data_IF_246454760541
#
_entry.id   IF_246454760541
#
_cell.length_a   1.000
_cell.length_b   1.000
_cell.length_c   1.000
_cell.angle_alpha   90.00
_cell.angle_beta   90.00
_cell.angle_gamma   90.00
#
_symmetry.space_group_name_H-M   'P 1'
#
loop_
_entity.id
_entity.type
_entity.pdbx_description
1 polymer ?
#
# COMPACT_ATOMS: atom_id res chain seq x y z
N UNK A 1 -29.08 20.68 59.38
CA UNK A 1 -29.64 22.00 58.45
C UNK A 1 -29.00 21.59 57.54
N UNK A 2 -30.04 21.85 56.27
CA UNK A 2 -30.05 21.51 54.69
C UNK A 2 -28.91 22.27 54.24
N UNK A 3 -27.74 22.26 53.70
CA UNK A 3 -27.09 23.11 52.76
C UNK A 3 -26.85 22.33 51.44
N UNK A 4 -27.49 23.52 50.16
CA UNK A 4 -28.05 22.64 48.60
C UNK A 4 -26.62 23.12 48.18
N UNK A 5 -26.01 21.38 47.34
CA UNK A 5 -25.26 21.98 46.05
C UNK A 5 -26.20 22.19 44.79
N UNK A 6 -25.27 23.70 44.50
CA UNK A 6 -25.54 24.40 43.27
C UNK A 6 -24.07 24.35 41.69
N UNK A 7 -25.31 23.37 41.22
CA UNK A 7 -24.40 23.32 40.05
C UNK A 7 -24.35 24.48 38.78
N UNK A 8 -23.04 25.06 39.18
CA UNK A 8 -22.80 26.25 37.80
C UNK A 8 -22.79 25.20 36.47
N UNK A 9 -23.70 25.32 35.58
CA UNK A 9 -23.79 25.42 34.65
C UNK A 9 -22.63 26.25 33.53
N UNK A 10 -21.70 25.45 33.32
CA UNK A 10 -20.90 26.44 32.48
C UNK A 10 -21.83 26.72 31.10
N UNK A 11 -21.82 27.18 30.36
CA UNK A 11 -22.91 27.78 29.11
C UNK A 11 -21.88 27.04 27.76
N UNK A 12 -22.71 26.60 26.86
CA UNK A 12 -21.93 25.65 25.68
C UNK A 12 -21.62 27.23 24.52
N UNK A 13 -20.07 27.76 24.44
CA UNK A 13 -19.87 27.98 23.96
C UNK A 13 -18.93 27.66 22.82
N UNK A 14 -19.33 26.51 22.50
CA UNK A 14 -18.38 25.86 20.85
C UNK A 14 -19.42 25.21 19.87
N UNK A 15 -20.85 25.90 20.18
CA UNK A 15 -21.98 25.67 19.24
C UNK A 15 -21.55 26.32 17.90
N UNK A 16 -21.91 27.64 18.49
CA UNK A 16 -21.66 28.71 17.20
C UNK A 16 -20.98 28.57 16.23
N UNK A 17 -19.64 28.38 16.67
CA UNK A 17 -18.59 28.24 15.67
C UNK A 17 -19.05 27.12 14.64
N UNK A 18 -19.55 25.88 15.01
CA UNK A 18 -19.69 24.87 14.29
C UNK A 18 -20.89 25.30 13.48
N UNK A 19 -21.72 26.24 13.47
CA UNK A 19 -22.53 26.72 12.80
C UNK A 19 -22.50 27.85 11.46
N UNK A 20 -21.40 28.10 11.27
CA UNK A 20 -21.01 29.53 10.61
C UNK A 20 -19.96 29.43 9.58
N UNK A 21 -19.53 27.58 9.35
CA UNK A 21 -18.65 27.23 8.02
C UNK A 21 -19.99 26.63 7.00
N UNK A 22 -21.46 26.10 8.00
CA UNK A 22 -22.00 25.59 7.03
C UNK A 22 -22.99 26.25 6.27
N UNK A 23 -22.65 27.32 5.71
CA UNK A 23 -22.78 27.85 4.79
C UNK A 23 -22.26 27.56 2.72
N UNK A 24 -22.57 26.00 2.51
CA UNK A 24 -22.19 25.67 1.64
C UNK A 24 -23.02 26.39 0.63
N UNK A 25 -22.68 26.82 -0.35
CA UNK A 25 -23.71 26.83 -1.83
C UNK A 25 -23.76 25.64 -2.37
N UNK A 26 -25.22 25.29 -2.90
CA UNK A 26 -25.26 24.05 -3.33
C UNK A 26 -24.46 23.99 -4.67
N UNK A 27 -23.27 23.35 -4.46
CA UNK A 27 -22.59 22.65 -5.48
C UNK A 27 -23.57 21.78 -6.46
N UNK A 28 -23.61 22.27 -7.80
CA UNK A 28 -23.84 21.61 -8.35
C UNK A 28 -22.73 21.53 -9.65
N UNK A 29 -22.48 20.21 -10.45
CA UNK A 29 -22.05 20.05 -11.36
C UNK A 29 -22.43 19.00 -11.97
N UNK A 30 -22.21 19.05 -13.45
CA UNK A 30 -22.53 18.16 -14.45
C UNK A 30 -21.78 17.43 -15.07
N UNK A 31 -21.65 15.84 -15.17
CA UNK A 31 -20.96 15.17 -15.43
C UNK A 31 -21.74 14.02 -16.71
N UNK A 32 -21.09 14.53 -18.14
CA UNK A 32 -22.37 13.69 -19.07
C UNK A 32 -23.54 14.27 -18.86
N UNK A 33 -24.06 15.29 -18.90
CA UNK A 33 -25.37 15.64 -18.81
C UNK A 33 -25.96 15.42 -18.01
N UNK A 34 -25.36 14.89 -16.29
CA UNK A 34 -26.17 14.40 -15.09
C UNK A 34 -25.97 15.41 -14.10
N UNK A 35 -26.62 16.11 -13.49
CA UNK A 35 -26.39 17.06 -12.85
C UNK A 35 -26.42 16.45 -11.47
N UNK A 36 -24.98 16.67 -10.69
CA UNK A 36 -25.28 15.98 -9.63
C UNK A 36 -24.73 17.30 -8.27
N UNK A 37 -25.54 16.91 -7.05
CA UNK A 37 -25.22 17.86 -5.58
C UNK A 37 -24.77 16.85 -4.86
N UNK A 38 -23.21 17.41 -4.70
CA UNK A 38 -22.62 16.40 -3.65
C UNK A 38 -23.30 16.51 -2.28
N UNK A 39 -23.13 15.68 -1.26
CA UNK A 39 -23.48 15.45 -0.10
C UNK A 39 -21.94 15.94 0.99
N UNK A 40 -22.30 16.87 2.10
CA UNK A 40 -21.20 17.62 2.36
C UNK A 40 -19.81 16.77 2.45
N UNK A 41 -20.44 15.46 3.31
CA UNK A 41 -19.42 14.23 3.05
C UNK A 41 -18.56 14.68 1.60
N UNK A 42 -19.26 13.71 0.49
CA UNK A 42 -18.39 13.47 -0.57
C UNK A 42 -17.40 15.05 -0.80
N UNK A 43 -18.03 16.01 -0.87
CA UNK A 43 -17.90 17.49 -1.14
C UNK A 43 -16.49 17.49 -0.51
N UNK A 44 -16.61 17.62 1.03
CA UNK A 44 -15.37 17.45 2.22
C UNK A 44 -14.45 16.29 1.30
N UNK A 45 -14.68 15.45 1.62
CA UNK A 45 -13.83 14.47 0.90
C UNK A 45 -12.35 14.66 -0.44
N UNK A 46 -13.33 15.06 -1.70
CA UNK A 46 -13.05 15.69 -2.72
C UNK A 46 -11.90 16.68 -2.23
N UNK A 47 -12.35 17.61 -1.49
CA UNK A 47 -11.23 18.76 -0.99
C UNK A 47 -10.15 18.65 -0.50
N UNK A 48 -10.67 17.49 0.14
CA UNK A 48 -9.37 16.86 1.09
C UNK A 48 -8.43 15.96 0.42
N UNK A 49 -8.90 15.46 -1.15
CA UNK A 49 -8.22 14.83 -1.56
C UNK A 49 -7.39 15.48 -2.60
N UNK A 50 -8.36 16.98 -3.30
CA UNK A 50 -7.72 17.99 -4.23
C UNK A 50 -6.58 18.49 -3.68
N UNK A 51 -6.80 18.76 -2.12
CA UNK A 51 -5.60 19.40 -0.94
C UNK A 51 -4.47 18.84 -1.11
N UNK A 52 -4.56 17.73 -1.02
CA UNK A 52 -3.38 16.70 -0.15
C UNK A 52 -2.28 16.45 -1.69
N UNK A 53 -3.03 16.35 -3.02
CA UNK A 53 -2.74 16.60 -3.93
C UNK A 53 -1.70 17.47 -4.79
N UNK A 54 -2.46 18.63 -4.21
CA UNK A 54 -2.07 20.24 -4.45
C UNK A 54 -0.84 20.20 -3.20
N UNK A 55 -0.46 19.94 -2.01
CA UNK A 55 0.65 19.52 -0.88
C UNK A 55 1.74 18.92 -2.16
N UNK A 56 1.23 17.73 -2.33
CA UNK A 56 2.42 17.30 -3.19
C UNK A 56 3.15 17.74 -4.17
N UNK A 57 2.12 18.33 -4.98
CA UNK A 57 2.73 19.44 -6.47
C UNK A 57 3.42 20.29 -5.91
N UNK A 58 3.58 21.54 -4.67
CA UNK A 58 3.89 22.33 -4.52
C UNK A 58 5.26 21.73 -4.00
N UNK A 59 5.13 20.63 -3.07
CA UNK A 59 6.75 19.90 -2.89
C UNK A 59 7.57 19.85 -3.86
N UNK A 60 7.35 18.92 -4.73
CA UNK A 60 7.76 18.69 -5.75
C UNK A 60 8.47 19.70 -6.75
N UNK A 61 7.37 20.80 -6.61
CA UNK A 61 7.94 22.14 -7.30
C UNK A 61 9.22 22.96 -6.80
N UNK A 62 9.41 22.70 -5.62
CA UNK A 62 10.64 23.01 -4.47
C UNK A 62 10.01 24.36 -4.02
N UNK A 63 8.48 24.68 -3.90
CA UNK A 63 8.36 25.63 -2.86
C UNK A 63 8.42 25.69 -1.50
N UNK A 64 8.89 26.84 -1.14
CA UNK A 64 9.09 26.58 0.90
C UNK A 64 7.96 26.28 1.39
N UNK A 65 8.02 25.62 2.82
CA UNK A 65 6.82 25.41 4.00
C UNK A 65 6.47 26.46 4.34
N UNK A 66 5.27 26.73 4.96
CA UNK A 66 4.52 25.56 4.64
C UNK A 66 3.72 25.40 3.38
N UNK A 67 3.52 23.64 3.17
CA UNK A 67 2.56 23.94 1.86
C UNK A 67 1.01 23.69 1.85
N UNK A 68 0.62 23.87 3.15
CA UNK A 68 -0.61 24.32 2.87
C UNK A 68 -1.05 24.93 4.30
N UNK A 69 -2.16 25.43 4.28
CA UNK A 69 -2.39 26.92 5.15
C UNK A 69 -3.75 25.89 6.30
N UNK A 70 -4.22 24.85 6.20
CA UNK A 70 -4.68 23.88 7.13
C UNK A 70 -4.06 22.78 8.47
N UNK A 71 -4.83 23.19 9.11
CA UNK A 71 -3.64 22.95 10.38
C UNK A 71 -3.77 21.20 10.72
N UNK A 72 -4.39 20.64 9.80
CA UNK A 72 -4.82 19.03 9.55
C UNK A 72 -3.81 18.75 9.29
N UNK A 73 -3.69 19.60 7.61
CA UNK A 73 -2.22 18.55 6.85
C UNK A 73 -1.19 19.24 7.67
N UNK A 74 -0.70 20.15 8.22
CA UNK A 74 0.27 20.38 8.72
C UNK A 74 0.90 19.35 9.87
N UNK A 75 0.15 19.58 11.12
CA UNK A 75 0.25 18.44 12.16
C UNK A 75 0.13 16.79 11.33
N UNK A 76 -0.48 16.24 10.86
CA UNK A 76 -0.62 14.83 10.56
C UNK A 76 0.71 14.21 9.29
N UNK A 77 0.56 13.16 8.93
CA UNK A 77 0.57 12.57 7.83
C UNK A 77 -0.24 12.15 7.01
N UNK A 78 -0.20 12.31 6.06
CA UNK A 78 -0.98 11.59 4.53
C UNK A 78 -0.30 10.98 3.69
N UNK A 79 -0.93 10.17 3.22
CA UNK A 79 -0.44 9.35 2.07
C UNK A 79 -0.71 10.59 1.05
N UNK A 80 0.30 9.89 0.08
CA UNK A 80 -0.07 10.46 -1.72
C UNK A 80 -2.02 10.29 -1.87
N UNK A 81 -2.59 10.99 -2.15
CA UNK A 81 -3.61 10.37 -3.49
C UNK A 81 -3.10 9.64 -4.38
N UNK A 82 -2.26 9.65 -5.11
CA UNK A 82 -1.59 8.51 -6.39
C UNK A 82 -0.43 7.91 -6.08
N UNK A 83 -0.88 6.56 -5.47
CA UNK A 83 -0.20 5.68 -4.37
C UNK A 83 1.39 5.05 -5.40
N UNK A 84 1.34 5.53 -6.63
CA UNK A 84 2.30 5.62 -7.25
C UNK A 84 3.77 6.68 -6.38
N UNK A 85 3.32 7.74 -6.36
CA UNK A 85 4.12 8.85 -5.49
C UNK A 85 4.61 8.56 -4.30
N UNK A 86 4.53 7.07 -3.36
CA UNK A 86 4.98 6.88 -2.38
C UNK A 86 6.30 6.51 -2.42
N UNK A 87 7.26 6.76 -1.10
CA UNK A 87 8.38 6.49 -1.52
C UNK A 87 8.65 4.46 -1.63
N UNK A 88 7.93 4.22 -1.06
CA UNK A 88 8.12 2.28 -1.00
C UNK A 88 7.45 2.13 -1.85
N UNK A 89 6.47 2.77 -3.38
CA UNK A 89 5.85 2.57 -4.86
C UNK A 89 6.92 2.69 -5.34
N UNK A 90 7.46 4.12 -5.38
CA UNK A 90 8.93 4.44 -6.00
C UNK A 90 10.18 3.79 -6.08
N UNK A 91 10.14 3.17 -5.01
CA UNK A 91 11.66 1.96 -4.75
C UNK A 91 11.37 0.75 -5.06
N UNK A 92 10.02 0.04 -5.25
CA UNK A 92 9.38 -1.21 -5.73
C UNK A 92 9.67 -1.28 -7.64
N UNK A 93 9.11 0.02 -7.95
CA UNK A 93 9.25 0.00 -9.40
C UNK A 93 10.57 0.19 -9.66
N UNK A 94 11.66 1.40 -8.89
CA UNK A 94 12.68 1.46 -9.29
C UNK A 94 13.81 0.13 -9.51
N UNK A 95 13.78 -0.06 -8.10
CA UNK A 95 14.91 -1.08 -7.98
C UNK A 95 14.43 -2.98 -7.36
N UNK A 96 12.78 -3.11 -7.46
CA UNK A 96 12.52 -4.60 -7.74
C UNK A 96 12.19 -4.69 -8.75
N UNK A 97 11.08 -4.04 -9.55
CA UNK A 97 10.21 -4.66 -10.93
C UNK A 97 11.71 -4.20 -12.13
N UNK A 98 12.10 -3.32 -11.74
CA UNK A 98 13.18 -2.71 -13.48
C UNK A 98 14.32 -2.91 -12.99
N UNK A 99 14.51 -3.56 -12.40
CA UNK A 99 15.91 -4.33 -12.04
C UNK A 99 15.80 -6.12 -12.02
N UNK A 100 16.94 -6.23 -12.35
CA UNK A 100 16.84 -7.87 -12.62
C UNK A 100 16.64 -8.51 -13.90
N UNK A 101 16.42 -9.95 -13.58
CA UNK A 101 16.09 -10.70 -14.97
C UNK A 101 14.30 -9.95 -14.73
N UNK A 102 14.04 -10.00 -16.18
CA UNK A 102 12.39 -9.35 -16.73
C UNK A 102 11.37 -10.84 -16.93
N UNK A 103 11.83 -11.74 -16.85
CA UNK A 103 11.24 -13.04 -16.75
C UNK A 103 10.31 -13.12 -16.03
N UNK A 104 8.71 -13.20 -16.34
CA UNK A 104 7.85 -13.19 -15.63
C UNK A 104 7.85 -13.92 -13.78
N UNK A 105 8.52 -15.01 -14.17
CA UNK A 105 8.50 -15.85 -12.99
C UNK A 105 9.56 -15.35 -11.71
N UNK A 106 11.16 -14.54 -12.58
CA UNK A 106 11.79 -13.53 -11.64
C UNK A 106 10.88 -12.17 -11.19
N UNK A 107 10.20 -12.05 -11.92
CA UNK A 107 9.37 -10.54 -11.64
C UNK A 107 8.64 -10.70 -10.57
N UNK A 108 7.58 -11.74 -10.59
CA UNK A 108 7.02 -12.11 -10.16
C UNK A 108 7.43 -12.51 -8.32
N UNK A 109 8.68 -13.01 -8.74
CA UNK A 109 9.25 -13.75 -7.02
C UNK A 109 10.04 -12.44 -6.21
N UNK A 110 10.53 -11.49 -7.28
CA UNK A 110 10.90 -10.32 -6.26
C UNK A 110 9.86 -9.59 -5.47
N UNK A 111 8.58 -9.38 -6.51
CA UNK A 111 7.81 -8.29 -6.17
C UNK A 111 7.00 -9.16 -4.85
N UNK A 112 6.65 -10.31 -4.89
CA UNK A 112 6.24 -11.31 -3.58
C UNK A 112 6.75 -11.33 -2.44
N UNK A 113 8.55 -11.41 -2.90
CA UNK A 113 9.21 -11.28 -1.65
C UNK A 113 9.16 -10.27 -1.26
N UNK A 114 9.47 -9.00 -1.62
CA UNK A 114 9.44 -7.63 -1.28
C UNK A 114 7.67 -7.32 -0.73
N UNK A 115 7.04 -7.85 -0.41
CA UNK A 115 5.50 -7.37 -0.58
C UNK A 115 5.51 -8.20 1.11
N UNK A 116 6.16 -9.13 1.11
CA UNK A 116 5.75 -9.60 2.63
C UNK A 116 6.42 -8.87 3.63
N UNK A 117 7.71 -8.53 3.49
CA UNK A 117 8.10 -7.58 4.34
C UNK A 117 7.81 -5.86 4.23
N UNK A 118 7.62 -5.85 2.93
CA UNK A 118 7.09 -3.98 2.70
C UNK A 118 7.87 -3.11 3.31
N UNK A 119 9.54 -3.49 3.28
CA UNK A 119 10.61 -2.75 3.71
C UNK A 119 12.12 -2.61 2.96
N UNK A 120 11.95 -1.95 2.40
CA UNK A 120 13.29 -0.91 1.84
C UNK A 120 14.73 -1.71 2.85
N UNK A 121 14.82 -1.66 3.97
CA UNK A 121 15.92 -1.59 4.34
C UNK A 121 16.03 -3.33 4.23
N UNK A 122 14.96 -4.09 4.48
CA UNK A 122 15.05 -5.67 4.74
C UNK A 122 15.52 -6.15 3.17
N UNK A 123 14.78 -5.40 2.30
CA UNK A 123 15.03 -5.84 0.97
C UNK A 123 16.95 -5.74 0.36
N UNK A 124 17.06 -4.43 0.61
CA UNK A 124 18.52 -4.06 0.31
C UNK A 124 19.31 -5.02 1.47
N UNK A 125 19.21 -4.93 2.19
CA UNK A 125 20.47 -6.23 3.15
C UNK A 125 20.76 -7.53 2.78
N UNK A 126 18.97 -8.14 1.90
CA UNK A 126 18.71 -9.46 1.54
C UNK A 126 20.11 -9.32 0.33
N UNK A 127 19.88 -8.03 -0.83
CA UNK A 127 20.96 -7.87 -2.03
C UNK A 127 21.66 -7.95 -1.52
N UNK A 128 22.49 -6.89 -0.56
CA UNK A 128 23.35 -6.93 0.09
C UNK A 128 24.18 -8.00 0.47
N UNK A 129 23.80 -9.03 1.12
CA UNK A 129 24.57 -10.28 1.52
C UNK A 129 24.14 -11.45 0.45
N UNK A 130 23.19 -11.78 -0.50
CA UNK A 130 22.55 -13.01 -1.44
C UNK A 130 22.84 -12.39 -2.37
N UNK A 131 23.33 -10.87 -2.92
CA UNK A 131 23.84 -11.04 -4.35
C UNK A 131 22.04 -10.62 -5.14
N UNK A 132 22.11 -10.62 -6.06
CA UNK A 132 21.14 -10.73 -7.09
C UNK A 132 19.98 -11.52 -6.69
N UNK A 133 18.60 -11.28 -6.24
CA UNK A 133 17.49 -11.84 -5.63
C UNK A 133 16.87 -12.60 -7.01
N UNK A 134 17.14 -13.69 -7.41
CA UNK A 134 16.75 -14.67 -8.43
C UNK A 134 15.66 -15.49 -7.60
N UNK A 135 14.51 -15.92 -8.30
CA UNK A 135 13.84 -17.10 -8.16
C UNK A 135 14.71 -18.23 -8.30
N UNK A 136 15.82 -18.43 -9.71
CA UNK A 136 16.85 -19.51 -9.74
C UNK A 136 17.57 -20.14 -9.01
N UNK A 137 18.23 -18.94 -7.98
CA UNK A 137 18.62 -19.35 -7.27
C UNK A 137 18.49 -19.23 -5.41
N UNK A 138 17.09 -18.69 -5.94
CA UNK A 138 15.95 -19.35 -4.06
C UNK A 138 16.55 -20.67 -3.49
N UNK A 139 17.40 -19.93 -2.07
CA UNK A 139 17.51 -21.27 -0.84
C UNK A 139 16.76 -20.65 0.41
N UNK A 140 15.97 -21.39 0.91
CA UNK A 140 15.18 -20.76 1.94
C UNK A 140 16.41 -20.36 3.09
N UNK A 141 17.11 -21.59 3.43
CA UNK A 141 18.02 -21.67 4.28
C UNK A 141 19.23 -20.25 4.28
N UNK A 142 19.39 -20.06 3.64
CA UNK A 142 20.66 -18.80 3.10
C UNK A 142 19.60 -17.43 3.40
N UNK A 143 18.42 -17.47 3.17
CA UNK A 143 17.01 -16.19 3.25
C UNK A 143 17.21 -16.24 4.34
N UNK A 144 16.75 -17.55 5.55
CA UNK A 144 16.21 -17.74 6.68
C UNK A 144 17.88 -17.08 7.69
N UNK A 145 19.04 -17.51 6.76
CA UNK A 145 20.30 -16.81 7.64
C UNK A 145 20.31 -15.16 7.81
N UNK A 146 19.76 -15.01 6.50
CA UNK A 146 20.44 -13.38 6.33
C UNK A 146 19.24 -12.43 7.14
N UNK A 147 18.06 -12.89 7.67
CA UNK A 147 17.33 -12.08 7.86
C UNK A 147 17.20 -12.49 9.14
N UNK A 148 17.64 -13.66 9.90
CA UNK A 148 17.94 -14.11 11.07
C UNK A 148 18.85 -12.82 11.68
N UNK A 149 20.04 -12.69 11.08
CA UNK A 149 20.90 -12.07 11.52
C UNK A 149 20.29 -10.85 11.87
N UNK A 150 19.01 -9.94 11.27
CA UNK A 150 18.61 -8.49 11.21
C UNK A 150 17.52 -9.01 13.00
N UNK A 151 16.65 -10.20 12.75
CA UNK A 151 16.04 -10.63 13.57
C UNK A 151 16.51 -10.29 15.09
N UNK A 152 17.71 -11.60 14.84
CA UNK A 152 18.27 -11.25 16.67
C UNK A 152 18.97 -10.04 17.12
N UNK A 153 19.27 -8.95 16.21
CA UNK A 153 19.47 -7.73 16.73
C UNK A 153 18.52 -6.64 17.38
N UNK A 154 17.16 -6.99 17.04
CA UNK A 154 15.74 -6.60 17.29
C UNK A 154 15.61 -5.86 16.12
N UNK A 155 16.07 -5.44 14.93
CA UNK A 155 15.49 -5.05 13.52
C UNK A 155 14.38 -5.26 13.26
N UNK A 156 13.54 -4.85 13.11
CA UNK A 156 11.91 -4.67 12.33
C UNK A 156 12.32 -5.16 10.61
N UNK A 157 12.08 -6.25 10.73
CA UNK A 157 11.97 -6.65 8.96
C UNK A 157 10.86 -6.24 8.09
N UNK A 158 9.59 -6.46 8.84
CA UNK A 158 8.64 -5.47 8.65
C UNK A 158 8.22 -4.17 8.42
N UNK A 159 7.56 -3.29 7.51
CA UNK A 159 6.90 -2.54 7.33
C UNK A 159 5.78 -1.98 8.46
N UNK A 160 5.62 -0.64 8.83
CA UNK A 160 4.76 -0.55 10.06
C UNK A 160 3.50 -0.38 9.28
N UNK A 161 2.88 -0.35 8.54
CA UNK A 161 1.53 0.09 7.97
C UNK A 161 1.29 -1.25 6.94
N UNK A 162 2.00 -1.95 6.88
CA UNK A 162 1.14 -3.53 6.16
C UNK A 162 1.70 -4.73 7.00
N UNK A 163 -0.11 -4.98 7.46
CA UNK A 163 0.37 -6.20 8.14
C UNK A 163 0.44 -7.59 7.11
N UNK A 164 1.26 -8.63 7.70
CA UNK A 164 0.98 -9.57 7.33
C UNK A 164 0.89 -10.87 8.38
N UNK A 165 0.15 -11.37 8.12
CA UNK A 165 0.07 -12.58 9.16
C UNK A 165 0.68 -14.04 8.57
N UNK A 166 1.97 -14.13 9.29
CA UNK A 166 2.59 -15.47 8.77
C UNK A 166 1.83 -16.69 9.14
N UNK A 167 1.62 -17.35 7.82
CA UNK A 167 0.90 -18.73 8.13
C UNK A 167 1.26 -20.14 9.11
N UNK A 168 1.18 -20.79 9.08
CA UNK A 168 1.65 -21.67 9.79
C UNK A 168 2.38 -22.86 8.82
N UNK A 169 3.65 -22.57 8.58
CA UNK A 169 4.31 -23.97 7.44
C UNK A 169 4.86 -24.68 8.16
N UNK A 170 5.23 -24.71 9.20
CA UNK A 170 6.31 -25.53 9.84
C UNK A 170 7.79 -24.51 10.21
N UNK A 171 7.58 -23.34 10.16
CA UNK A 171 8.73 -22.48 10.38
C UNK A 171 8.94 -22.17 11.45
N UNK A 172 10.13 -21.97 12.23
CA UNK A 172 10.11 -21.26 13.93
C UNK A 172 9.83 -20.23 13.98
N UNK A 173 9.67 -19.23 13.01
CA UNK A 173 9.48 -17.56 13.01
C UNK A 173 8.78 -17.11 11.92
N UNK A 174 7.64 -15.89 12.08
CA UNK A 174 7.42 -15.49 10.70
C UNK A 174 7.70 -15.33 9.61
N UNK A 175 9.26 -14.61 9.54
CA UNK A 175 9.96 -14.98 8.66
C UNK A 175 10.42 -16.20 7.99
N UNK A 176 10.36 -16.96 8.13
CA UNK A 176 10.44 -18.40 8.05
C UNK A 176 9.15 -19.20 7.06
N UNK A 177 8.01 -18.91 7.67
CA UNK A 177 7.12 -18.95 7.11
C UNK A 177 6.41 -18.32 6.34
N UNK A 178 6.54 -17.02 5.48
CA UNK A 178 6.83 -16.61 5.04
C UNK A 178 7.63 -16.69 3.51
N UNK A 179 8.94 -16.81 3.85
CA UNK A 179 10.05 -18.04 2.69
C UNK A 179 8.99 -18.78 2.55
N UNK A 180 8.57 -19.46 3.14
CA UNK A 180 7.93 -21.15 2.76
C UNK A 180 6.43 -20.92 2.32
N UNK A 181 5.92 -20.23 2.26
CA UNK A 181 4.68 -19.31 1.42
C UNK A 181 4.93 -18.85 0.17
N UNK A 182 6.32 -18.08 0.07
CA UNK A 182 6.69 -17.54 -1.62
C UNK A 182 7.39 -18.60 -1.72
N UNK A 183 8.15 -19.99 -1.67
CA UNK A 183 8.04 -20.68 -1.90
C UNK A 183 7.34 -21.87 -2.98
N UNK A 184 5.87 -21.97 -1.82
CA UNK A 184 4.69 -22.98 -2.27
C UNK A 184 4.22 -21.69 -2.86
N UNK A 185 4.20 -20.36 -3.49
CA UNK A 185 3.64 -19.85 -4.65
C UNK A 185 4.40 -19.64 -5.76
N UNK A 186 5.23 -19.94 -5.77
CA UNK A 186 6.38 -20.21 -7.05
C UNK A 186 6.11 -21.54 -7.47
N UNK A 187 6.48 -22.59 -6.78
CA UNK A 187 6.17 -24.13 -6.80
C UNK A 187 4.81 -24.31 -7.41
N UNK A 188 3.94 -23.83 -7.09
CA UNK A 188 2.74 -23.85 -7.47
C UNK A 188 2.16 -23.12 -8.89
N UNK A 189 3.47 -22.30 -9.62
CA UNK A 189 3.36 -21.60 -10.60
C UNK A 189 2.26 -20.64 -10.77
N UNK A 190 2.18 -20.02 -9.75
CA UNK A 190 1.22 -19.23 -9.85
C UNK A 190 1.44 -17.70 -10.33
N UNK A 191 2.54 -17.49 -11.11
CA UNK A 191 2.92 -16.28 -12.08
C UNK A 191 2.46 -16.82 -13.49
N UNK A 192 2.59 -17.98 -13.53
CA UNK A 192 2.04 -18.77 -15.25
C UNK A 192 0.74 -18.63 -15.15
N UNK A 193 -0.21 -19.35 -13.85
CA UNK A 193 -1.44 -19.62 -13.95
C UNK A 193 -2.15 -17.74 -14.39
N UNK A 194 -2.03 -17.02 -12.93
CA UNK A 194 -1.89 -15.03 -12.99
C UNK A 194 -2.34 -14.81 -14.75
N UNK A 195 -1.54 -15.09 -15.29
CA UNK A 195 -0.64 -15.13 -16.54
C UNK A 195 -2.13 -15.20 -17.61
N UNK A 196 -2.86 -16.22 -17.46
CA UNK A 196 -3.32 -17.12 -18.03
C UNK A 196 -5.07 -16.83 -17.67
N UNK A 197 -5.02 -15.91 -17.03
CA UNK A 197 -6.44 -15.26 -16.18
C UNK A 197 -6.96 -14.01 -16.94
N UNK A 198 -8.26 -13.55 -17.28
CA UNK A 198 -8.61 -13.12 -18.12
C UNK A 198 -9.42 -11.70 -16.94
N UNK A 199 -10.16 -12.18 -16.00
CA UNK A 199 -10.64 -12.05 -15.10
C UNK A 199 -10.04 -11.42 -13.85
N UNK A 200 -9.94 -10.26 -12.95
CA UNK A 200 -9.54 -10.00 -12.15
C UNK A 200 -9.94 -10.88 -10.80
N UNK A 201 -11.12 -11.08 -10.73
CA UNK A 201 -11.60 -11.95 -9.49
C UNK A 201 -11.10 -13.54 -9.61
N UNK A 202 -11.07 -13.80 -10.87
CA UNK A 202 -10.43 -15.34 -11.00
C UNK A 202 -9.31 -15.20 -10.33
N UNK A 203 -7.91 -13.82 -10.31
CA UNK A 203 -7.02 -14.20 -10.25
C UNK A 203 -6.89 -13.74 -8.25
N UNK A 204 -7.97 -12.84 -8.36
CA UNK A 204 -8.26 -12.59 -6.74
C UNK A 204 -8.58 -14.10 -5.88
N UNK A 205 -9.45 -14.96 -7.02
CA UNK A 205 -9.50 -15.99 -6.30
C UNK A 205 -8.67 -17.27 -6.40
N UNK A 206 -7.71 -17.49 -7.06
CA UNK A 206 -6.71 -18.44 -7.59
C UNK A 206 -5.82 -17.97 -6.38
N UNK A 207 -5.52 -16.95 -5.93
CA UNK A 207 -4.59 -15.95 -4.43
C UNK A 207 -5.00 -16.21 -3.11
N UNK A 208 -6.41 -16.53 -3.50
CA UNK A 208 -7.40 -16.49 -1.71
C UNK A 208 -7.00 -18.11 -1.59
N UNK A 209 -6.55 -19.28 -2.30
CA UNK A 209 -6.41 -20.01 -2.02
C UNK A 209 -5.10 -20.79 -1.34
N UNK A 210 -3.95 -19.31 -1.22
CA UNK A 210 -3.00 -19.63 -0.67
C UNK A 210 -3.28 -19.43 0.96
N UNK A 211 -2.08 -20.33 2.06
CA UNK A 211 -1.96 -19.69 3.23
C UNK A 211 -1.91 -18.45 3.52
N UNK A 212 -2.98 -17.79 4.41
CA UNK A 212 -3.10 -16.40 5.07
C UNK A 212 -3.24 -15.30 4.16
N UNK A 213 -3.45 -16.07 2.61
CA UNK A 213 -4.11 -15.16 1.93
C UNK A 213 -5.77 -14.46 1.69
N UNK A 214 -5.88 -14.38 2.71
CA UNK A 214 -7.50 -13.81 3.07
C UNK A 214 -8.00 -12.56 2.31
N UNK A 215 -9.27 -12.50 2.16
CA UNK A 215 -9.93 -11.14 1.22
C UNK A 215 -8.50 -10.23 0.73
N UNK A 216 -8.59 -9.48 1.81
CA UNK A 216 -7.62 -8.04 1.91
C UNK A 216 -6.18 -8.33 1.05
N UNK A 217 -5.10 -9.48 1.23
CA UNK A 217 -4.26 -9.80 0.76
C UNK A 217 -4.31 -10.41 -0.23
N UNK A 218 -5.48 -11.15 -0.92
CA UNK A 218 -5.33 -11.54 -1.95
C UNK A 218 -5.85 -10.76 -3.21
N UNK A 219 -6.72 -9.45 -2.82
CA UNK A 219 -7.25 -8.25 -3.84
C UNK A 219 -5.29 -7.60 -4.21
N UNK A 220 -4.88 -7.60 -3.00
CA UNK A 220 -3.37 -6.64 -2.92
C UNK A 220 -2.64 -7.24 -4.05
N UNK A 221 -2.38 -8.47 -3.78
CA UNK A 221 -1.35 -9.60 -4.71
C UNK A 221 -2.01 -10.02 -6.19
N UNK A 222 -3.41 -9.56 -6.41
CA UNK A 222 -4.19 -9.39 -7.66
C UNK A 222 -3.63 -9.16 -8.80
N UNK A 223 -3.18 -7.66 -8.42
CA UNK A 223 -2.44 -7.09 -9.19
C UNK A 223 -0.87 -7.26 -9.31
N UNK A 224 0.23 -8.57 -8.73
CA UNK A 224 1.21 -9.23 -9.34
C UNK A 224 1.64 -8.60 -10.98
N UNK A 225 3.03 -8.32 -11.08
CA UNK A 225 3.00 -7.94 -12.74
C UNK A 225 2.75 -9.12 -13.17
N UNK A 226 1.34 -8.62 -13.95
CA UNK A 226 1.13 -9.77 -15.04
C UNK A 226 1.74 -9.46 -16.70
N UNK A 227 1.94 -10.43 -17.55
CA UNK A 227 2.30 -10.31 -18.78
C UNK A 227 1.10 -10.00 -19.57
N UNK A 228 0.52 -8.28 -20.06
CA UNK A 228 -0.18 -7.70 -20.99
C UNK A 228 -1.49 -8.56 -21.30
N UNK A 229 -2.23 -9.59 -20.52
CA UNK A 229 -3.67 -9.73 -20.94
C UNK A 229 -4.73 -9.27 -20.70
N UNK A 230 -4.34 -7.91 -19.99
CA UNK A 230 -5.46 -7.01 -19.52
C UNK A 230 -5.03 -5.70 -20.56
N UNK A 231 -5.40 -5.83 -21.24
CA UNK A 231 -6.25 -4.53 -22.26
C UNK A 231 -4.92 -3.96 -23.78
N UNK A 232 -5.96 -3.23 -24.03
CA UNK A 232 -5.88 -2.18 -25.88
C UNK A 232 -4.47 -1.55 -25.52
N UNK A 233 -4.73 -1.55 -27.04
CA UNK A 233 -3.35 -0.69 -27.58
C UNK A 233 -3.09 0.46 -27.30
N UNK A 234 -1.80 0.76 -26.50
CA UNK A 234 -1.41 2.20 -26.07
C UNK A 234 -0.26 1.90 -25.68
N UNK A 235 1.19 2.85 -25.80
CA UNK A 235 2.18 2.09 -25.63
C UNK A 235 2.94 3.48 -24.27
N UNK A 236 2.77 2.44 -23.06
CA UNK A 236 3.03 2.80 -22.00
C UNK A 236 3.87 1.68 -20.94
N UNK A 237 4.50 1.25 -21.64
CA UNK A 237 4.92 -0.36 -20.76
C UNK A 237 4.62 -0.51 -19.51
N UNK A 238 4.43 -1.76 -18.69
CA UNK A 238 3.88 -1.87 -17.12
C UNK A 238 3.68 -1.23 -16.09
N UNK A 239 2.53 -0.77 -15.86
CA UNK A 239 2.51 0.04 -14.47
C UNK A 239 0.94 -0.35 -14.40
N UNK A 240 0.55 -1.62 -12.93
CA UNK A 240 -0.43 -1.51 -12.03
C UNK A 240 0.20 -2.35 -11.02
N UNK A 241 1.22 -1.59 -9.60
CA UNK A 241 1.55 -2.23 -9.03
C UNK A 241 0.29 -1.59 -8.03
N UNK A 242 -0.77 -2.31 -7.61
CA UNK A 242 -1.05 -1.69 -6.28
C UNK A 242 -0.49 -1.42 -5.20
N UNK A 243 -0.23 -0.27 -4.78
CA UNK A 243 0.27 0.35 -3.81
C UNK A 243 -0.37 1.14 -2.59
#
# INVERSE_FOLDING_TARGET
MRVKSTKKTRARKGKDKAKADAQSKELKFVIHDIEFTPSPVLDTMFRFMAERHAIHQRRVAGLPEPWSDDPIFQNNPFTNVYRIFDRVSQYILQHVVNEGDQDLHESCFRVILFRFFCRISTWEHLQKRLGPLTWKDFDIEAYEDVLGEQYHKGVSLYGSAYQMPAPALGGATAYSNHLRLLKMMMDADLPGQLAQLEQLSDAYGRINLFPSMGNFLAFQYALLPLPRAFRSQTPADYFWISI
#
